data_IF_750125035990
#
_entry.id   IF_750125035990
#
_cell.length_a   1.000
_cell.length_b   1.000
_cell.length_c   1.000
_cell.angle_alpha   90.00
_cell.angle_beta   90.00
_cell.angle_gamma   90.00
#
_symmetry.space_group_name_H-M   'P 1'
#
loop_
_entity.id
_entity.type
_entity.pdbx_description
1 polymer ?
#
# COMPACT_ATOMS: atom_id res chain seq x y z
N UNK A 1 -15.73 0.55 58.25
CA UNK A 1 -15.14 0.53 56.86
C UNK A 1 -15.67 -0.03 55.93
N UNK A 2 -16.58 0.72 54.99
CA UNK A 2 -17.54 -0.19 54.21
C UNK A 2 -16.24 -0.14 52.73
N UNK A 3 -16.78 -1.45 51.94
CA UNK A 3 -16.02 -1.55 50.91
C UNK A 3 -16.32 -1.93 50.02
N UNK A 4 -17.07 -1.32 49.07
CA UNK A 4 -17.71 -1.58 47.52
C UNK A 4 -16.88 -2.19 46.59
N UNK A 5 -17.14 -3.11 46.34
CA UNK A 5 -16.87 -4.34 44.84
C UNK A 5 -17.88 -3.86 43.70
N UNK A 6 -17.47 -3.51 42.68
CA UNK A 6 -18.42 -3.55 41.58
C UNK A 6 -17.81 -4.66 40.94
N UNK A 7 -18.71 -5.76 40.28
CA UNK A 7 -18.40 -6.41 39.33
C UNK A 7 -19.21 -6.23 38.40
N UNK A 8 -18.51 -6.36 37.19
CA UNK A 8 -19.11 -6.01 35.85
C UNK A 8 -18.95 -7.40 34.60
N UNK A 9 -20.38 -8.16 34.64
CA UNK A 9 -20.60 -9.13 34.27
C UNK A 9 -21.02 -9.02 32.61
N UNK A 10 -20.86 -9.25 31.57
CA UNK A 10 -20.89 -8.53 29.98
C UNK A 10 -22.12 -9.71 29.66
N UNK A 11 -22.98 -9.82 29.79
CA UNK A 11 -24.52 -10.77 29.07
C UNK A 11 -24.06 -10.64 27.47
N UNK A 12 -23.82 -11.80 26.64
CA UNK A 12 -23.69 -12.46 25.43
C UNK A 12 -25.54 -12.24 24.94
N UNK A 13 -25.59 -11.70 23.73
CA UNK A 13 -26.94 -11.53 23.27
C UNK A 13 -26.70 -12.62 22.10
N UNK A 14 -26.69 -13.86 21.91
CA UNK A 14 -27.33 -14.59 20.45
C UNK A 14 -28.79 -13.93 20.34
N UNK A 15 -28.97 -13.49 18.66
CA UNK A 15 -30.31 -13.79 18.20
C UNK A 15 -30.06 -14.50 16.90
N UNK A 16 -30.50 -15.71 17.09
CA UNK A 16 -30.97 -16.77 15.90
C UNK A 16 -32.18 -16.73 15.68
N UNK A 17 -32.64 -17.17 14.45
CA UNK A 17 -34.04 -16.94 13.51
C UNK A 17 -34.62 -16.35 12.51
N UNK A 18 -35.14 -16.55 11.84
CA UNK A 18 -35.52 -17.80 11.06
C UNK A 18 -35.88 -17.71 9.53
N UNK A 19 -35.30 -18.49 8.39
CA UNK A 19 -35.86 -18.46 6.96
C UNK A 19 -37.03 -18.25 7.34
N UNK A 20 -37.56 -17.72 5.87
CA UNK A 20 -38.53 -18.15 4.38
C UNK A 20 -38.91 -17.42 3.45
N UNK A 21 -39.20 -17.65 2.84
CA UNK A 21 -39.24 -18.59 1.46
C UNK A 21 -39.77 -18.04 0.43
N UNK A 22 -39.32 -18.27 -0.98
CA UNK A 22 -40.12 -18.27 -2.04
C UNK A 22 -39.16 -17.09 -3.40
N UNK A 23 -38.63 -17.60 -4.90
CA UNK A 23 -39.13 -17.21 -5.79
C UNK A 23 -39.89 -17.75 -6.22
N UNK A 24 -40.82 -16.95 -7.67
CA UNK A 24 -39.72 -17.09 -8.81
C UNK A 24 -40.37 -16.34 -9.61
N UNK A 25 -39.43 -16.52 -11.11
CA UNK A 25 -40.32 -15.84 -12.46
C UNK A 25 -39.28 -14.84 -13.49
N UNK A 26 -38.76 -15.80 -14.18
CA UNK A 26 -38.08 -14.88 -15.41
C UNK A 26 -38.39 -13.71 -16.25
N UNK A 27 -37.70 -13.13 -16.89
CA UNK A 27 -38.33 -12.56 -18.29
C UNK A 27 -37.14 -12.07 -18.90
N UNK A 28 -36.83 -11.96 -20.45
CA UNK A 28 -35.85 -12.49 -21.22
C UNK A 28 -34.58 -11.57 -21.67
N UNK A 29 -33.80 -11.56 -22.86
CA UNK A 29 -32.81 -10.90 -23.47
C UNK A 29 -33.23 -9.38 -24.61
N UNK A 30 -32.35 -8.59 -24.19
CA UNK A 30 -32.91 -7.49 -25.35
C UNK A 30 -31.45 -7.34 -26.12
N UNK A 31 -31.47 -8.03 -27.30
CA UNK A 31 -30.54 -7.32 -28.47
C UNK A 31 -29.49 -5.62 -28.29
N UNK A 32 -28.56 -5.72 -29.26
CA UNK A 32 -27.59 -4.99 -29.51
C UNK A 32 -28.36 -4.54 -30.47
N UNK A 33 -28.10 -3.23 -30.64
CA UNK A 33 -28.12 -2.47 -32.27
C UNK A 33 -27.29 -1.21 -32.29
N UNK A 34 -26.56 -1.06 -33.22
CA UNK A 34 -25.80 -0.22 -33.61
C UNK A 34 -26.74 1.19 -34.04
N UNK A 35 -26.01 2.21 -34.15
CA UNK A 35 -26.52 3.58 -34.56
C UNK A 35 -25.30 4.59 -34.50
N UNK A 36 -24.20 4.73 -34.92
CA UNK A 36 -24.00 5.98 -35.97
C UNK A 36 -24.17 7.63 -36.00
N UNK A 37 -22.77 8.29 -35.77
CA UNK A 37 -22.03 9.30 -35.84
C UNK A 37 -22.82 9.82 -37.02
N UNK A 38 -23.28 10.85 -36.83
CA UNK A 38 -23.08 11.99 -37.88
C UNK A 38 -23.06 13.54 -37.87
N UNK A 39 -22.61 14.03 -38.27
CA UNK A 39 -22.23 15.34 -38.09
C UNK A 39 -23.11 16.62 -38.84
N UNK A 40 -23.00 17.72 -38.06
CA UNK A 40 -23.39 18.91 -38.92
C UNK A 40 -23.84 19.91 -37.92
N UNK A 41 -23.63 21.08 -37.78
CA UNK A 41 -23.32 21.98 -39.07
C UNK A 41 -23.94 23.19 -38.92
N UNK A 42 -23.16 24.63 -38.12
CA UNK A 42 -23.90 25.91 -38.34
C UNK A 42 -25.18 26.39 -38.93
N UNK A 43 -25.93 26.98 -38.12
CA UNK A 43 -26.37 28.17 -38.86
C UNK A 43 -26.61 29.00 -37.13
N UNK A 44 -26.07 30.55 -37.61
CA UNK A 44 -26.44 31.55 -37.08
C UNK A 44 -27.62 32.49 -37.49
N UNK A 45 -29.01 32.40 -37.01
CA UNK A 45 -29.70 34.14 -37.68
C UNK A 45 -30.28 34.35 -36.90
N UNK A 46 -29.92 35.75 -36.37
CA UNK A 46 -30.68 36.17 -35.64
C UNK A 46 -31.59 37.80 -36.36
N UNK A 47 -32.42 37.69 -36.33
CA UNK A 47 -33.33 39.25 -36.40
C UNK A 47 -35.01 38.88 -35.41
N UNK A 48 -35.33 40.27 -34.72
CA UNK A 48 -36.49 40.64 -33.89
C UNK A 48 -37.66 40.43 -33.75
N UNK A 49 -37.82 40.49 -32.68
CA UNK A 49 -39.11 41.81 -32.02
C UNK A 49 -40.60 41.44 -32.39
N UNK A 50 -41.53 41.02 -31.42
CA UNK A 50 -42.32 41.41 -31.07
C UNK A 50 -43.00 41.33 -30.13
N UNK A 51 -44.33 41.83 -29.26
CA UNK A 51 -44.54 41.84 -27.94
C UNK A 51 -45.90 40.72 -27.66
N UNK A 52 -45.99 40.09 -26.78
CA UNK A 52 -46.70 40.41 -25.33
C UNK A 52 -47.16 38.90 -24.56
N UNK A 53 -47.48 39.41 -23.60
CA UNK A 53 -48.13 38.48 -22.38
C UNK A 53 -47.94 37.03 -22.30
N UNK A 54 -47.23 36.55 -21.28
CA UNK A 54 -48.18 35.45 -20.33
C UNK A 54 -47.26 35.91 -18.98
N UNK A 55 -48.05 35.75 -18.03
CA UNK A 55 -47.74 35.49 -16.32
C UNK A 55 -47.05 34.16 -16.22
N UNK A 56 -46.50 34.12 -15.48
CA UNK A 56 -46.18 32.45 -14.92
C UNK A 56 -45.34 32.59 -13.78
N UNK A 57 -45.78 32.68 -12.82
CA UNK A 57 -45.08 32.56 -10.99
C UNK A 57 -43.81 32.11 -11.22
N UNK A 58 -42.71 32.92 -11.20
CA UNK A 58 -41.59 32.30 -10.59
C UNK A 58 -41.78 32.10 -8.92
N UNK A 59 -41.50 30.94 -8.71
CA UNK A 59 -41.74 30.09 -7.11
C UNK A 59 -40.53 30.37 -6.78
N UNK A 60 -39.78 31.75 -6.15
CA UNK A 60 -38.74 31.79 -5.28
C UNK A 60 -38.55 30.62 -4.19
N UNK A 61 -37.58 29.67 -4.96
CA UNK A 61 -37.05 28.42 -3.96
C UNK A 61 -35.74 29.26 -3.15
N UNK A 62 -36.51 29.72 -1.73
CA UNK A 62 -35.64 30.26 -0.93
C UNK A 62 -34.29 28.80 -0.61
N UNK A 63 -33.12 28.61 -1.68
CA UNK A 63 -32.67 27.62 -1.33
C UNK A 63 -31.79 28.43 0.80
N UNK A 64 -31.70 27.40 1.67
CA UNK A 64 -31.05 27.98 2.93
C UNK A 64 -29.60 27.90 2.29
N UNK A 65 -28.52 28.89 2.38
CA UNK A 65 -27.22 29.01 2.68
C UNK A 65 -26.82 28.25 3.16
N UNK A 66 -26.28 27.08 2.81
CA UNK A 66 -25.48 26.40 3.54
C UNK A 66 -24.09 26.99 3.04
N UNK A 67 -23.41 27.45 4.01
CA UNK A 67 -22.34 28.55 3.88
C UNK A 67 -20.92 27.91 2.84
N UNK A 68 -21.21 28.82 1.79
CA UNK A 68 -20.30 29.11 0.67
C UNK A 68 -18.88 30.09 0.93
N UNK A 69 -17.66 29.80 0.74
CA UNK A 69 -16.37 30.81 1.54
C UNK A 69 -16.30 31.35 0.83
N UNK A 70 -16.90 32.98 0.73
CA UNK A 70 -15.88 34.07 0.70
C UNK A 70 -16.89 35.35 1.40
N UNK A 71 -15.95 35.62 2.46
CA UNK A 71 -16.31 37.58 2.56
C UNK A 71 -15.56 38.32 1.49
N UNK A 72 -16.16 39.33 1.17
CA UNK A 72 -15.69 40.36 0.98
C UNK A 72 -15.44 41.24 2.39
N UNK A 73 -14.42 41.66 3.00
CA UNK A 73 -14.29 42.09 4.07
C UNK A 73 -14.27 43.39 4.16
N UNK A 74 -15.08 44.40 5.15
CA UNK A 74 -14.61 45.58 5.26
C UNK A 74 -14.69 45.32 6.72
N UNK A 75 -13.38 45.39 7.49
CA UNK A 75 -13.12 45.40 9.11
C UNK A 75 -12.45 43.72 9.56
N UNK A 76 -10.94 43.60 9.73
CA UNK A 76 -10.87 42.91 10.92
C UNK A 76 -9.98 41.38 10.26
N UNK A 77 -9.28 41.73 9.15
CA UNK A 77 -8.12 40.63 9.44
C UNK A 77 -7.82 38.82 8.30
N UNK A 78 -8.62 38.73 7.73
CA UNK A 78 -7.99 38.27 6.67
C UNK A 78 -8.85 38.07 5.46
N UNK A 79 -8.69 38.89 4.47
CA UNK A 79 -9.05 39.09 2.72
C UNK A 79 -8.27 38.40 2.01
N UNK A 80 -8.91 38.20 0.59
CA UNK A 80 -8.23 37.58 -0.41
C UNK A 80 -7.20 38.21 -1.19
N UNK A 81 -6.46 39.51 -0.42
CA UNK A 81 -5.54 40.35 -1.08
C UNK A 81 -4.04 40.45 0.56
N UNK A 82 -3.51 39.48 -0.14
CA UNK A 82 -2.05 39.64 0.71
C UNK A 82 -1.20 38.51 0.04
N UNK A 83 -1.09 38.33 -1.58
CA UNK A 83 -0.07 38.13 -2.16
C UNK A 83 0.01 38.96 -3.33
N UNK A 84 1.28 39.53 -3.54
CA UNK A 84 1.01 40.78 -4.75
C UNK A 84 1.15 40.32 -6.30
N UNK A 85 1.12 38.53 -6.33
CA UNK A 85 1.05 37.91 -7.10
C UNK A 85 0.52 37.17 -7.67
N UNK A 86 -0.84 36.84 -6.95
CA UNK A 86 -1.73 35.54 -7.25
C UNK A 86 -3.17 36.14 -7.51
N UNK A 87 -2.83 36.20 -8.84
CA UNK A 87 -4.37 36.74 -10.03
C UNK A 87 -5.55 35.65 -10.18
N UNK A 88 -4.94 34.38 -9.55
CA UNK A 88 -5.80 33.16 -9.96
C UNK A 88 -6.01 31.88 -9.10
N UNK A 89 -7.18 31.64 -8.84
CA UNK A 89 -7.63 30.46 -7.25
C UNK A 89 -8.10 29.49 -8.09
N UNK A 90 -8.64 28.45 -7.63
CA UNK A 90 -9.42 27.51 -7.45
C UNK A 90 -10.28 26.92 -6.16
N UNK A 91 -11.75 27.39 -5.65
CA UNK A 91 -12.66 26.88 -4.83
C UNK A 91 -13.12 25.74 -5.60
N UNK A 92 -13.10 24.89 -4.43
CA UNK A 92 -13.85 23.08 -4.81
C UNK A 92 -14.36 22.70 -3.57
N UNK A 93 -15.99 22.43 -4.10
CA UNK A 93 -17.17 22.20 -3.35
C UNK A 93 -17.07 20.32 -3.72
N UNK A 94 -17.33 20.10 -3.16
CA UNK A 94 -17.90 18.14 -3.32
C UNK A 94 -19.33 18.18 -2.68
N UNK A 95 -19.98 17.46 -2.83
CA UNK A 95 -21.31 17.16 -2.47
C UNK A 95 -21.76 15.48 -2.29
N UNK A 96 -21.43 14.45 -1.40
CA UNK A 96 -21.57 12.94 -1.34
C UNK A 96 -20.11 12.77 -1.74
N UNK A 97 -18.81 13.20 -1.10
CA UNK A 97 -17.31 12.88 -1.88
C UNK A 97 -17.28 11.27 -0.91
N UNK A 98 -17.37 10.01 -1.97
CA UNK A 98 -17.30 9.23 -1.50
C UNK A 98 -15.78 8.69 -1.58
N UNK A 99 -14.59 8.19 -1.06
CA UNK A 99 -13.77 7.85 -1.10
C UNK A 99 -13.77 6.30 -1.33
N UNK A 100 -13.74 6.63 -2.86
CA UNK A 100 -13.88 4.90 -3.24
C UNK A 100 -13.09 4.05 -2.88
N UNK A 101 -12.80 2.90 -3.10
CA UNK A 101 -12.25 1.68 -2.78
C UNK A 101 -11.11 1.19 -3.29
N UNK A 102 -10.72 2.58 -3.83
CA UNK A 102 -8.80 2.60 -4.66
C UNK A 102 -8.42 3.85 -4.37
N UNK A 103 -7.92 4.55 -5.61
CA UNK A 103 -7.04 5.57 -5.05
C UNK A 103 -8.33 7.05 -6.33
N UNK A 104 -8.94 6.62 -6.35
CA UNK A 104 -10.59 7.99 -6.79
C UNK A 104 -11.32 8.23 -5.75
N UNK A 105 -11.98 9.11 -5.92
CA UNK A 105 -12.81 9.83 -5.35
C UNK A 105 -13.96 10.09 -6.99
N UNK A 106 -15.17 9.97 -5.65
CA UNK A 106 -16.48 9.61 -6.65
C UNK A 106 -17.36 10.60 -5.71
N UNK A 107 -18.04 11.37 -6.46
CA UNK A 107 -18.63 12.13 -6.33
C UNK A 107 -19.49 13.37 -7.22
N UNK A 108 -20.53 14.33 -6.88
CA UNK A 108 -20.33 15.62 -7.92
C UNK A 108 -19.93 17.14 -7.08
N UNK A 109 -18.76 17.26 -7.80
CA UNK A 109 -18.17 18.93 -7.20
C UNK A 109 -18.63 19.78 -7.78
N UNK A 110 -18.52 20.79 -7.49
CA UNK A 110 -17.93 21.90 -8.64
C UNK A 110 -16.97 22.67 -8.29
N UNK A 111 -16.46 23.01 -8.99
CA UNK A 111 -15.03 24.21 -9.28
C UNK A 111 -15.37 25.37 -9.76
N UNK A 112 -14.66 26.51 -9.15
CA UNK A 112 -15.19 27.91 -9.11
C UNK A 112 -13.41 28.17 -9.57
N UNK A 113 -13.39 28.40 -10.37
CA UNK A 113 -11.87 29.22 -10.93
C UNK A 113 -12.24 30.70 -11.07
N UNK A 114 -11.38 31.34 -10.14
CA UNK A 114 -11.82 32.92 -10.27
C UNK A 114 -10.05 33.88 -10.76
N UNK A 115 -10.38 34.46 -11.45
CA UNK A 115 -9.42 35.31 -11.85
C UNK A 115 -9.68 36.65 -11.89
N UNK A 116 -8.45 37.45 -11.38
CA UNK A 116 -8.74 39.07 -11.89
C UNK A 116 -7.92 39.77 -13.07
N UNK A 117 -8.15 40.15 -13.74
CA UNK A 117 -7.28 41.19 -15.10
C UNK A 117 -6.82 41.99 -13.87
N UNK A 118 -5.47 42.49 -15.05
CA UNK A 118 -4.94 43.38 -14.83
C UNK A 118 -5.49 44.88 -15.26
N UNK A 119 -5.17 45.96 -14.51
CA UNK A 119 -5.21 47.38 -15.30
C UNK A 119 -5.84 48.15 -13.95
N UNK A 120 -5.87 49.22 -14.52
CA UNK A 120 -7.36 50.43 -13.72
C UNK A 120 -8.36 50.48 -13.22
N UNK A 121 -9.21 49.19 -14.41
CA UNK A 121 -10.74 48.37 -14.34
C UNK A 121 -10.27 47.02 -14.39
N UNK A 122 -9.76 46.39 -12.77
CA UNK A 122 -9.90 44.87 -13.25
C UNK A 122 -10.92 44.36 -12.88
N UNK A 123 -11.56 43.60 -13.74
CA UNK A 123 -12.55 42.66 -13.98
C UNK A 123 -12.23 41.21 -13.05
N UNK A 124 -12.88 41.21 -12.23
CA UNK A 124 -13.17 39.15 -11.56
C UNK A 124 -14.22 38.89 -12.49
N UNK A 125 -13.42 37.57 -13.36
CA UNK A 125 -14.08 36.57 -13.83
C UNK A 125 -13.92 35.65 -13.04
N UNK A 126 -15.79 34.98 -12.63
CA UNK A 126 -15.57 33.81 -11.64
C UNK A 126 -16.13 32.66 -13.23
N UNK A 127 -15.59 31.78 -13.23
CA UNK A 127 -16.09 30.39 -13.90
C UNK A 127 -16.11 29.41 -13.05
N UNK A 128 -17.72 28.67 -13.08
CA UNK A 128 -18.40 28.08 -12.06
C UNK A 128 -18.24 27.10 -13.37
N UNK A 129 -18.01 25.52 -13.23
CA UNK A 129 -17.70 23.87 -13.83
C UNK A 129 -17.91 23.29 -12.94
N UNK A 130 -18.10 22.28 -14.00
CA UNK A 130 -18.06 20.85 -12.91
C UNK A 130 -16.56 20.01 -12.30
N UNK A 131 -16.78 20.06 -11.26
CA UNK A 131 -15.01 19.27 -10.89
C UNK A 131 -14.27 18.27 -11.87
N UNK A 132 -13.10 18.27 -11.42
CA UNK A 132 -12.67 17.13 -12.52
C UNK A 132 -12.44 15.98 -11.35
N UNK A 133 -11.95 14.70 -11.97
CA UNK A 133 -12.05 13.68 -11.36
C UNK A 133 -10.49 14.08 -10.67
N UNK A 134 -9.36 14.48 -11.07
CA UNK A 134 -8.59 15.03 -10.27
C UNK A 134 -8.07 15.65 -9.01
N UNK A 135 -9.42 16.81 -9.29
CA UNK A 135 -9.45 17.84 -8.48
C UNK A 135 -10.27 17.52 -7.14
N UNK A 136 -11.73 16.72 -7.63
CA UNK A 136 -12.29 15.91 -6.36
C UNK A 136 -11.51 14.78 -5.59
N UNK A 137 -10.17 14.04 -6.07
CA UNK A 137 -9.21 12.98 -5.61
C UNK A 137 -8.31 14.20 -4.29
N UNK A 138 -7.62 15.55 -5.09
CA UNK A 138 -7.47 16.22 -4.54
C UNK A 138 -8.67 16.39 -2.94
N UNK A 139 -9.50 17.20 -3.51
CA UNK A 139 -10.11 17.33 -2.09
C UNK A 139 -10.78 16.35 -1.31
N UNK A 140 -11.13 15.10 -1.45
CA UNK A 140 -10.63 14.15 -0.60
C UNK A 140 -9.91 13.74 -0.04
N UNK A 141 -8.66 14.30 -0.63
CA UNK A 141 -7.26 14.12 0.17
C UNK A 141 -7.15 14.79 1.56
N UNK A 142 -7.38 15.91 0.94
CA UNK A 142 -7.82 17.13 1.74
C UNK A 142 -8.48 16.68 3.02
N UNK A 143 -9.94 16.63 2.66
CA UNK A 143 -10.15 16.09 4.00
C UNK A 143 -10.10 14.63 5.57
N UNK A 144 -9.49 13.39 4.10
CA UNK A 144 -8.92 12.78 5.04
C UNK A 144 -7.11 12.94 5.90
N UNK A 145 -6.48 14.14 5.35
CA UNK A 145 -5.70 14.76 6.08
C UNK A 145 -6.13 15.23 7.20
N UNK A 146 -6.87 16.00 6.95
CA UNK A 146 -7.79 16.80 8.30
C UNK A 146 -8.26 16.00 9.18
N UNK A 147 -8.68 15.08 8.65
CA UNK A 147 -10.01 14.01 9.76
C UNK A 147 -8.46 13.04 10.66
N UNK A 148 -7.27 12.84 9.87
CA UNK A 148 -6.18 12.23 10.48
C UNK A 148 -5.63 13.14 11.31
N UNK A 149 -5.12 14.54 10.96
CA UNK A 149 -5.24 15.40 12.32
C UNK A 149 -5.54 15.20 13.57
N UNK A 150 -7.13 15.43 12.79
CA UNK A 150 -8.36 15.41 13.89
C UNK A 150 -7.98 14.54 15.37
N UNK A 151 -7.86 13.09 14.19
CA UNK A 151 -7.40 11.90 15.30
C UNK A 151 -6.12 11.75 15.87
N UNK A 152 -5.51 12.41 15.44
CA UNK A 152 -4.01 12.17 16.97
C UNK A 152 -3.59 10.69 16.34
N UNK A 153 -3.75 10.07 14.97
CA UNK A 153 -3.22 8.79 15.46
C UNK A 153 -1.74 8.84 14.54
N UNK A 154 -0.89 8.52 15.18
CA UNK A 154 0.61 8.59 14.26
C UNK A 154 0.82 8.02 12.86
N UNK A 155 0.73 6.34 13.43
CA UNK A 155 0.30 5.67 11.88
C UNK A 155 -0.31 6.30 10.99
N UNK A 156 -1.60 6.51 10.95
CA UNK A 156 -2.62 7.64 10.47
C UNK A 156 -2.41 8.51 9.51
N UNK A 157 -2.00 9.62 10.98
CA UNK A 157 -1.53 10.92 10.02
C UNK A 157 -0.83 10.83 9.14
N UNK A 158 0.83 9.87 9.55
CA UNK A 158 1.42 9.70 8.88
C UNK A 158 1.47 8.94 6.95
N UNK A 159 0.88 8.55 7.14
CA UNK A 159 -0.17 7.74 5.89
C UNK A 159 -1.05 8.86 5.38
N UNK A 160 -2.01 9.39 5.86
CA UNK A 160 -2.71 10.78 5.02
C UNK A 160 -0.84 11.74 4.29
N UNK A 161 0.20 11.88 5.82
CA UNK A 161 0.97 12.99 5.02
C UNK A 161 1.25 12.33 3.27
N UNK A 162 1.88 11.09 3.66
CA UNK A 162 2.44 10.73 2.41
C UNK A 162 1.71 11.18 0.84
N UNK A 163 0.19 10.36 1.54
CA UNK A 163 -0.95 10.29 0.31
C UNK A 163 -1.11 11.57 -0.08
N UNK A 164 -1.16 12.58 0.92
CA UNK A 164 -1.22 13.98 0.57
C UNK A 164 -0.07 14.80 -0.03
N UNK A 165 1.14 14.62 0.25
CA UNK A 165 2.54 15.04 -0.93
C UNK A 165 2.32 13.98 -2.58
N UNK A 166 1.52 12.96 -2.76
CA UNK A 166 1.72 12.97 -3.97
C UNK A 166 0.72 12.85 -4.80
N UNK A 167 -0.56 13.12 -4.01
CA UNK A 167 -2.05 14.14 -4.58
C UNK A 167 -1.71 15.72 -4.58
N UNK A 168 -0.90 16.27 -4.56
CA UNK A 168 -0.70 18.12 -4.46
C UNK A 168 -1.24 18.38 -3.76
N UNK A 169 -1.55 18.04 -2.88
CA UNK A 169 -2.35 18.75 -1.47
C UNK A 169 -1.55 19.66 -1.35
N UNK A 170 -1.88 21.05 -0.65
CA UNK A 170 -1.83 22.43 -0.54
C UNK A 170 -0.58 22.45 0.48
N UNK A 171 1.18 22.87 0.21
CA UNK A 171 2.09 22.43 0.51
C UNK A 171 1.98 22.85 2.22
N UNK A 172 1.41 24.09 2.53
CA UNK A 172 1.05 25.05 4.12
C UNK A 172 0.20 23.49 5.07
N UNK A 173 -1.02 23.02 4.40
CA UNK A 173 -1.36 21.96 5.01
C UNK A 173 -0.60 20.44 5.48
N UNK A 174 0.01 20.36 4.56
CA UNK A 174 1.41 19.22 4.75
C UNK A 174 2.41 19.53 5.75
N UNK A 175 2.98 20.45 5.90
CA UNK A 175 3.66 21.46 7.17
C UNK A 175 2.70 21.60 8.28
N UNK A 176 1.41 22.11 8.25
CA UNK A 176 0.96 21.41 9.54
C UNK A 176 0.81 20.55 9.80
N UNK A 177 0.17 19.34 9.04
CA UNK A 177 0.07 17.86 9.30
C UNK A 177 1.43 17.33 9.98
N UNK A 178 2.53 17.66 9.59
CA UNK A 178 3.93 16.83 9.53
C UNK A 178 4.54 17.78 11.23
N UNK A 179 3.97 19.03 11.52
CA UNK A 179 3.92 19.50 13.02
C UNK A 179 2.87 18.78 13.83
N UNK A 180 1.86 18.25 13.32
CA UNK A 180 1.20 17.54 14.19
C UNK A 180 1.57 15.99 14.65
N UNK A 181 2.50 15.55 13.24
CA UNK A 181 3.03 14.56 13.60
C UNK A 181 3.75 14.52 14.52
N UNK A 182 4.58 15.60 14.64
CA UNK A 182 5.68 15.34 15.57
C UNK A 182 5.38 15.38 17.16
N UNK A 183 4.37 15.89 17.47
CA UNK A 183 3.79 16.17 18.67
C UNK A 183 3.07 14.95 19.09
N UNK A 184 2.91 13.55 18.24
CA UNK A 184 2.24 12.28 18.29
C UNK A 184 3.22 11.13 18.57
N UNK A 185 3.56 10.89 19.58
CA UNK A 185 4.28 9.27 19.91
C UNK A 185 3.75 7.94 19.00
N UNK A 186 4.61 7.06 18.20
CA UNK A 186 4.18 5.81 17.98
C UNK A 186 3.62 5.29 19.44
N UNK A 187 2.56 4.56 18.89
CA UNK A 187 1.73 3.34 19.72
C UNK A 187 2.96 2.29 20.14
N UNK A 188 2.80 1.87 21.59
CA UNK A 188 4.04 1.05 21.95
C UNK A 188 3.96 -0.28 20.94
N UNK A 189 4.62 -1.28 20.67
CA UNK A 189 4.91 -2.23 20.04
C UNK A 189 4.26 -1.97 18.53
N UNK A 190 4.39 -0.31 18.74
CA UNK A 190 3.87 -0.36 16.95
C UNK A 190 5.52 -0.51 15.58
N UNK A 191 6.26 -0.66 16.59
CA UNK A 191 7.80 -1.18 16.17
C UNK A 191 8.96 -1.60 17.13
N UNK A 192 10.03 -2.08 16.79
CA UNK A 192 11.04 -3.02 17.78
C UNK A 192 11.43 -2.11 18.19
N UNK A 193 11.87 -1.35 19.21
CA UNK A 193 12.84 -0.58 20.42
C UNK A 193 14.17 -1.66 19.76
N UNK A 194 14.92 -0.41 19.88
CA UNK A 194 16.85 -1.02 19.44
C UNK A 194 17.33 -1.76 21.02
N UNK A 195 16.73 -1.75 22.36
CA UNK A 195 17.17 -2.80 22.63
C UNK A 195 15.93 -3.94 22.57
N UNK A 196 14.80 -3.89 21.63
CA UNK A 196 14.06 -5.27 21.59
C UNK A 196 15.14 -6.03 20.67
N UNK A 197 15.51 -5.63 19.93
CA UNK A 197 16.42 -5.53 18.23
C UNK A 197 17.71 -6.04 18.60
N UNK A 198 18.62 -5.60 19.48
CA UNK A 198 19.63 -6.17 20.11
C UNK A 198 19.72 -7.35 20.95
N UNK A 199 18.56 -7.25 21.65
CA UNK A 199 18.52 -8.88 22.32
C UNK A 199 17.81 -9.84 21.14
N UNK A 200 17.00 -9.94 20.52
CA UNK A 200 16.70 -11.07 20.00
C UNK A 200 17.10 -11.31 18.41
N UNK A 201 17.94 -9.84 17.94
CA UNK A 201 18.47 -10.60 16.48
C UNK A 201 19.89 -10.43 16.62
N UNK A 202 20.08 -11.60 17.57
CA UNK A 202 21.43 -12.34 17.43
C UNK A 202 21.69 -13.43 16.67
N UNK A 203 22.79 -13.08 15.91
CA UNK A 203 23.73 -14.58 15.21
C UNK A 203 23.50 -15.59 16.33
N UNK A 204 24.08 -15.93 17.04
CA UNK A 204 24.35 -16.88 18.40
C UNK A 204 22.78 -17.71 18.43
N UNK A 205 21.92 -16.92 18.07
CA UNK A 205 20.23 -17.42 18.66
C UNK A 205 19.95 -17.87 17.18
N UNK A 206 20.75 -17.97 15.93
CA UNK A 206 20.12 -18.54 14.83
C UNK A 206 19.98 -19.85 15.25
N UNK A 207 18.83 -20.50 14.33
CA UNK A 207 18.65 -21.85 14.39
C UNK A 207 18.14 -22.62 13.32
N UNK A 208 19.33 -24.34 12.43
CA UNK A 208 18.70 -24.47 11.56
C UNK A 208 18.21 -25.70 12.25
N UNK A 209 16.55 -26.20 12.03
CA UNK A 209 16.31 -27.40 11.45
C UNK A 209 17.17 -28.37 10.91
N UNK A 210 17.40 -29.47 11.56
CA UNK A 210 18.25 -30.43 11.08
C UNK A 210 17.54 -31.68 10.21
N UNK A 211 17.74 -31.75 8.72
CA UNK A 211 16.77 -32.95 8.19
C UNK A 211 15.63 -32.86 7.85
N UNK A 212 15.15 -31.30 7.65
CA UNK A 212 13.65 -31.34 7.62
C UNK A 212 13.18 -31.34 6.17
N UNK A 213 12.53 -32.38 5.20
CA UNK A 213 12.23 -32.79 4.57
C UNK A 213 11.00 -31.43 3.70
N UNK A 214 11.07 -31.23 2.46
CA UNK A 214 9.91 -30.59 1.88
C UNK A 214 8.90 -30.97 2.29
N UNK A 215 7.63 -30.42 2.67
CA UNK A 215 6.23 -31.02 2.48
C UNK A 215 4.93 -30.32 1.40
N UNK A 216 4.90 -31.69 1.29
CA UNK A 216 3.79 -31.49 0.18
C UNK A 216 2.31 -32.15 0.38
N UNK A 217 1.45 -30.78 0.41
CA UNK A 217 0.10 -31.68 0.73
C UNK A 217 -1.00 -31.63 0.12
N UNK A 218 -1.63 -32.51 -0.80
CA UNK A 218 -2.49 -32.30 -1.96
C UNK A 218 -3.93 -31.78 -1.58
N UNK A 219 -4.64 -31.58 -2.25
CA UNK A 219 -6.07 -31.30 -2.10
C UNK A 219 -6.56 -32.31 -2.19
N UNK A 220 -7.53 -32.74 -0.87
CA UNK A 220 -7.89 -33.71 -0.30
C UNK A 220 -9.22 -34.16 -0.60
N UNK A 221 -9.82 -33.30 -2.12
CA UNK A 221 -10.88 -33.34 -2.46
C UNK A 221 -11.27 -35.00 -3.22
N UNK A 222 -10.11 -34.27 -3.87
CA UNK A 222 -9.75 -35.13 -5.53
C UNK A 222 -8.28 -35.46 -5.36
N UNK A 223 -8.01 -36.34 -5.92
CA UNK A 223 -6.28 -36.70 -6.23
C UNK A 223 -5.99 -36.58 -7.50
N UNK A 224 -7.14 -36.20 -8.49
CA UNK A 224 -6.75 -35.65 -10.11
C UNK A 224 -7.21 -34.54 -9.95
N UNK A 225 -7.55 -33.64 -8.81
CA UNK A 225 -7.82 -32.29 -9.00
C UNK A 225 -6.47 -31.29 -9.59
N UNK A 226 -6.92 -30.67 -10.81
CA UNK A 226 -6.02 -29.61 -11.53
C UNK A 226 -5.14 -28.65 -10.48
N UNK A 227 -5.83 -28.62 -9.29
CA UNK A 227 -4.53 -27.97 -8.49
C UNK A 227 -3.58 -28.86 -8.06
N UNK A 228 -4.10 -30.31 -7.94
CA UNK A 228 -2.26 -31.05 -7.86
C UNK A 228 -1.28 -31.58 -8.38
N UNK A 229 -1.72 -30.60 -9.69
CA UNK A 229 -0.60 -30.95 -10.47
C UNK A 229 0.83 -30.58 -9.97
N UNK A 230 0.77 -29.80 -9.25
CA UNK A 230 1.89 -29.67 -8.40
C UNK A 230 3.44 -28.98 -8.94
N UNK A 231 3.30 -29.40 -10.08
CA UNK A 231 4.12 -28.32 -10.92
C UNK A 231 3.98 -27.27 -11.36
N UNK A 232 4.59 -26.28 -11.32
CA UNK A 232 4.57 -25.10 -12.28
C UNK A 232 3.98 -25.39 -13.59
N UNK A 233 3.25 -24.98 -13.98
CA UNK A 233 2.84 -24.74 -15.23
C UNK A 233 3.74 -24.31 -16.40
N UNK A 234 3.79 -24.62 -17.77
CA UNK A 234 4.50 -24.04 -18.45
C UNK A 234 4.53 -22.22 -18.45
N UNK A 235 5.97 -21.72 -18.37
CA UNK A 235 6.07 -20.38 -17.63
C UNK A 235 5.88 -19.58 -16.84
N UNK A 236 5.24 -20.57 -15.53
CA UNK A 236 5.40 -20.52 -14.26
C UNK A 236 7.07 -20.85 -13.54
N UNK A 237 7.60 -19.91 -12.39
CA UNK A 237 8.43 -20.15 -12.44
C UNK A 237 8.86 -20.01 -10.47
N UNK A 238 9.28 -20.46 -10.16
CA UNK A 238 9.70 -20.99 -8.60
C UNK A 238 10.83 -21.84 -8.03
N UNK A 239 11.85 -21.38 -7.62
CA UNK A 239 12.92 -21.89 -7.80
C UNK A 239 13.59 -21.48 -6.46
N UNK A 240 13.94 -22.37 -5.45
CA UNK A 240 14.97 -22.36 -4.31
C UNK A 240 16.19 -22.79 -4.59
N UNK A 241 17.20 -21.62 -4.78
CA UNK A 241 18.78 -21.76 -4.69
C UNK A 241 19.63 -21.79 -3.74
N UNK A 242 20.18 -22.70 -3.29
CA UNK A 242 20.88 -22.43 -1.52
C UNK A 242 22.09 -22.11 -2.39
N UNK A 243 22.90 -21.26 -1.46
CA UNK A 243 24.05 -20.46 -1.37
C UNK A 243 23.86 -19.00 -2.15
N UNK A 244 23.08 -18.99 -2.82
CA UNK A 244 22.80 -17.64 -3.45
C UNK A 244 23.72 -16.32 -2.72
N UNK A 245 23.31 -15.74 -1.36
CA UNK A 245 24.04 -14.69 -0.88
C UNK A 245 25.38 -15.22 -0.79
N UNK A 246 26.32 -16.40 -0.71
CA UNK A 246 27.27 -16.28 -0.97
C UNK A 246 27.97 -16.22 -2.18
N UNK A 247 27.02 -16.83 -3.11
CA UNK A 247 27.65 -16.06 -4.59
C UNK A 247 27.67 -15.13 -4.96
N UNK A 248 26.42 -14.23 -4.52
CA UNK A 248 26.16 -12.92 -4.60
C UNK A 248 27.29 -11.79 -4.05
N UNK A 249 27.74 -12.40 -3.07
CA UNK A 249 28.54 -11.68 -1.84
C UNK A 249 30.32 -12.10 -2.07
N UNK A 250 30.89 -13.12 -2.96
CA UNK A 250 31.94 -13.27 -3.11
C UNK A 250 32.68 -12.44 -3.13
N UNK A 251 32.96 -11.69 -3.56
CA UNK A 251 33.65 -10.45 -3.73
C UNK A 251 33.30 -9.03 -2.67
N UNK A 252 32.46 -9.09 -1.93
CA UNK A 252 32.28 -7.92 -0.80
C UNK A 252 32.20 -8.60 0.35
N UNK A 253 31.76 -9.26 0.71
CA UNK A 253 31.40 -10.06 2.05
C UNK A 253 33.19 -10.50 2.57
N UNK A 254 33.78 -9.99 3.28
CA UNK A 254 34.88 -10.78 4.04
C UNK A 254 35.06 -12.07 4.39
N UNK A 255 36.29 -12.85 3.54
CA UNK A 255 36.88 -14.38 3.47
C UNK A 255 36.81 -14.93 5.10
N UNK A 256 37.17 -14.51 5.92
CA UNK A 256 36.71 -15.35 7.23
C UNK A 256 35.66 -15.52 7.56
N UNK A 257 34.40 -15.14 7.44
CA UNK A 257 32.91 -14.94 7.50
C UNK A 257 31.94 -15.51 6.45
N UNK A 258 31.13 -16.43 6.92
CA UNK A 258 29.83 -16.85 6.48
C UNK A 258 29.46 -15.69 5.79
N UNK A 259 29.11 -15.39 4.44
CA UNK A 259 28.73 -14.34 3.90
C UNK A 259 27.30 -13.69 3.93
N UNK A 260 26.51 -15.04 4.36
CA UNK A 260 24.92 -14.51 4.69
C UNK A 260 25.01 -14.29 6.68
N UNK A 261 25.73 -14.96 7.44
CA UNK A 261 26.53 -14.44 8.74
C UNK A 261 26.99 -12.67 8.47
N UNK A 262 27.89 -12.34 7.77
CA UNK A 262 28.46 -11.17 7.96
C UNK A 262 27.01 -10.00 7.15
N UNK A 263 26.55 -10.18 5.88
CA UNK A 263 25.21 -9.24 6.17
C UNK A 263 23.94 -9.67 7.41
N UNK A 264 23.91 -10.35 7.72
CA UNK A 264 22.75 -10.59 8.53
C UNK A 264 23.28 -9.51 10.03
N UNK A 265 24.66 -9.68 10.47
CA UNK A 265 25.08 -8.63 11.48
C UNK A 265 25.30 -7.35 10.85
N UNK A 266 25.42 -7.07 9.71
CA UNK A 266 25.68 -5.78 9.07
C UNK A 266 23.93 -5.11 9.26
N UNK A 267 23.27 -6.22 8.87
CA UNK A 267 21.45 -5.11 8.65
C UNK A 267 21.17 -4.73 10.08
N UNK A 268 21.24 -6.18 10.86
CA UNK A 268 20.70 -5.58 12.69
C UNK A 268 21.79 -4.52 12.85
N UNK A 269 22.55 -4.32 12.96
CA UNK A 269 23.81 -2.97 12.89
C UNK A 269 23.21 -1.77 12.65
N UNK A 270 23.18 -1.76 11.11
CA UNK A 270 22.49 -0.64 10.47
C UNK A 270 21.33 -0.16 10.16
N UNK A 271 20.13 -1.45 11.84
CA UNK A 271 19.00 -1.43 11.92
C UNK A 271 19.15 -0.59 13.06
N UNK A 272 19.69 -0.59 14.40
CA UNK A 272 20.41 -0.51 15.19
C UNK A 272 20.71 1.44 15.34
N UNK A 273 21.43 1.71 13.87
CA UNK A 273 21.59 2.98 13.98
C UNK A 273 20.32 3.80 13.31
N UNK A 274 19.56 3.53 13.10
CA UNK A 274 18.52 3.93 12.07
C UNK A 274 18.04 4.39 13.49
N UNK A 275 16.77 5.67 12.84
CA UNK A 275 16.05 6.17 14.12
C UNK A 275 14.80 5.37 14.71
N UNK A 276 14.88 5.46 15.74
CA UNK A 276 13.61 4.67 16.51
C UNK A 276 12.34 4.93 15.78
N UNK A 277 11.80 3.58 15.50
CA UNK A 277 10.46 3.70 14.77
C UNK A 277 10.86 3.25 13.02
N UNK A 278 12.01 3.12 12.40
CA UNK A 278 12.06 2.79 11.24
C UNK A 278 12.09 1.09 11.35
N UNK A 279 11.94 0.47 12.55
CA UNK A 279 12.27 -1.35 12.41
C UNK A 279 10.58 -1.36 13.02
N UNK A 280 9.54 -0.61 11.92
CA UNK A 280 7.85 -0.99 12.43
C UNK A 280 7.53 -2.31 12.27
N UNK A 281 6.34 -2.56 12.69
CA UNK A 281 5.46 -3.75 13.17
C UNK A 281 4.59 -3.97 11.78
N UNK A 282 4.56 -4.70 10.81
CA UNK A 282 3.93 -5.13 9.78
C UNK A 282 3.05 -6.24 9.80
N UNK A 283 2.20 -6.83 10.10
CA UNK A 283 1.41 -8.03 10.31
C UNK A 283 2.01 -8.68 11.35
N UNK A 284 2.49 -9.96 11.23
CA UNK A 284 3.15 -10.55 11.76
C UNK A 284 4.93 -10.53 12.12
N UNK A 285 5.27 -9.53 11.49
CA UNK A 285 7.07 -8.95 11.43
C UNK A 285 7.09 -7.81 11.21
N UNK A 286 8.62 -7.40 11.43
CA UNK A 286 9.36 -6.20 11.18
C UNK A 286 9.65 -5.33 10.05
N UNK A 287 9.18 -4.26 9.39
CA UNK A 287 10.23 -3.76 8.69
C UNK A 287 10.74 -2.75 8.84
N UNK A 288 12.19 -2.93 8.03
CA UNK A 288 13.24 -1.20 8.07
C UNK A 288 12.70 -1.00 6.99
N UNK A 289 12.48 0.41 6.97
CA UNK A 289 12.43 1.76 6.26
C UNK A 289 12.58 3.15 7.04
N UNK A 290 12.95 3.44 5.72
CA UNK A 290 13.08 5.13 5.87
C UNK A 290 11.11 5.73 6.75
N UNK A 291 11.82 6.76 7.38
CA UNK A 291 10.12 7.37 7.85
C UNK A 291 9.28 7.40 7.17
N UNK A 292 9.62 7.51 5.69
CA UNK A 292 8.04 7.81 4.52
C UNK A 292 8.01 6.18 4.22
N UNK A 293 8.32 5.29 4.94
CA UNK A 293 8.04 3.99 4.52
C UNK A 293 8.51 3.60 2.82
N UNK A 294 9.29 4.25 2.45
CA UNK A 294 9.50 4.33 0.67
C UNK A 294 10.87 2.80 0.92
N UNK A 295 10.00 1.92 -0.43
CA UNK A 295 10.87 1.12 -0.72
C UNK A 295 11.83 0.56 -1.73
N UNK A 296 12.30 1.59 -2.41
CA UNK A 296 12.98 1.67 -3.55
C UNK A 296 14.48 1.32 -2.77
N UNK A 297 14.88 0.99 -3.40
CA UNK A 297 16.66 0.13 -3.37
C UNK A 297 17.12 1.84 -2.80
N UNK A 298 17.07 2.73 -3.77
CA UNK A 298 18.12 3.61 -3.42
C UNK A 298 17.72 4.32 -1.75
N UNK A 299 16.03 4.26 -1.19
CA UNK A 299 15.65 4.79 0.07
C UNK A 299 16.05 3.91 1.29
N UNK A 300 16.08 2.42 0.82
CA UNK A 300 16.54 1.56 1.35
C UNK A 300 18.21 1.59 2.17
N UNK A 301 18.79 1.93 0.88
CA UNK A 301 20.10 2.14 1.13
C UNK A 301 20.55 2.83 2.08
N UNK A 302 19.70 4.43 1.29
CA UNK A 302 20.22 5.75 2.30
C UNK A 302 19.85 5.79 3.78
N UNK A 303 19.04 4.72 3.75
CA UNK A 303 18.57 4.13 5.84
C UNK A 303 19.93 2.87 6.13
N UNK A 304 20.29 2.57 5.71
CA UNK A 304 21.15 1.58 5.77
C UNK A 304 22.89 2.42 5.97
N UNK A 305 22.60 2.99 5.10
CA UNK A 305 23.88 4.16 5.26
C UNK A 305 24.30 5.35 5.69
N UNK A 306 22.92 5.41 6.45
CA UNK A 306 22.72 7.09 7.22
C UNK A 306 24.26 7.59 7.66
N UNK A 307 24.49 6.76 8.81
CA UNK A 307 25.83 7.09 9.43
C UNK A 307 27.16 6.71 8.80
N UNK A 308 26.84 5.86 7.94
CA UNK A 308 28.35 5.71 6.76
C UNK A 308 27.74 5.17 5.79
N UNK A 309 28.86 5.87 4.54
CA UNK A 309 27.96 5.99 3.56
C UNK A 309 29.14 4.49 2.71
N UNK A 310 29.65 3.73 3.44
CA UNK A 310 30.13 2.60 3.14
C UNK A 310 29.84 1.80 4.21
N UNK A 311 28.71 2.00 4.81
CA UNK A 311 28.29 1.04 5.77
C UNK A 311 28.19 -1.04 4.75
N UNK A 312 28.95 -1.63 5.45
CA UNK A 312 28.71 -3.56 4.66
C UNK A 312 27.36 -3.47 4.61
N UNK A 313 26.35 -2.92 5.19
CA UNK A 313 24.68 -3.07 5.38
C UNK A 313 24.88 -3.08 3.72
N UNK A 314 24.59 -1.74 3.20
CA UNK A 314 24.76 -0.77 2.38
C UNK A 314 25.24 -1.55 0.85
N UNK A 315 26.52 -1.93 1.50
CA UNK A 315 27.50 -2.48 0.26
C UNK A 315 26.97 -4.02 0.06
N UNK A 316 26.44 -5.19 1.07
CA UNK A 316 25.66 -6.28 0.91
C UNK A 316 24.53 -5.66 -0.10
N UNK A 317 23.57 -4.86 0.53
CA UNK A 317 22.37 -4.96 -0.07
C UNK A 317 22.58 -4.47 -1.32
N UNK A 318 23.46 -3.49 -2.21
CA UNK A 318 23.50 -3.21 -3.27
C UNK A 318 24.12 -4.54 -4.16
N UNK A 319 25.39 -5.37 -4.07
CA UNK A 319 25.48 -6.27 -4.41
C UNK A 319 24.53 -7.21 -4.62
N UNK A 320 23.81 -7.71 -3.36
CA UNK A 320 21.96 -8.51 -3.77
C UNK A 320 21.28 -7.87 -5.13
N UNK A 321 21.60 -6.94 -5.04
CA UNK A 321 20.56 -5.86 -5.96
C UNK A 321 21.17 -6.10 -7.69
N UNK A 322 22.87 -6.25 -7.55
CA UNK A 322 23.67 -6.25 -8.67
C UNK A 322 23.59 -7.65 -9.14
N UNK A 323 23.81 -8.61 -8.25
CA UNK A 323 23.62 -9.45 -8.76
C UNK A 323 22.15 -10.40 -8.83
N UNK A 324 21.13 -9.72 -8.38
CA UNK A 324 19.45 -9.99 -9.28
C UNK A 324 19.35 -9.48 -10.28
N UNK A 325 19.63 -8.35 -10.55
CA UNK A 325 19.44 -7.61 -12.13
C UNK A 325 20.64 -8.54 -13.05
N UNK A 326 21.59 -8.86 -12.54
CA UNK A 326 22.72 -9.51 -13.33
C UNK A 326 22.03 -11.53 -14.03
N UNK A 327 21.48 -11.96 -13.01
CA UNK A 327 21.15 -13.49 -13.14
C UNK A 327 19.84 -13.50 -13.92
N UNK A 328 18.80 -13.08 -13.19
CA UNK A 328 17.54 -12.71 -14.01
C UNK A 328 17.53 -11.89 -15.23
N UNK A 329 18.31 -10.75 -15.24
CA UNK A 329 18.01 -9.81 -16.79
C UNK A 329 16.82 -8.94 -16.11
N UNK A 330 17.01 -8.48 -14.69
CA UNK A 330 15.23 -7.95 -14.64
C UNK A 330 15.94 -6.41 -14.11
N UNK A 331 15.43 -5.46 -13.68
CA UNK A 331 15.99 -3.94 -13.22
C UNK A 331 15.10 -4.08 -11.56
N UNK A 332 15.55 -4.15 -10.49
CA UNK A 332 15.34 -3.86 -9.02
C UNK A 332 14.48 -2.88 -8.94
N UNK A 333 13.32 -2.91 -8.52
CA UNK A 333 12.16 -1.48 -8.19
C UNK A 333 12.34 -1.22 -7.01
N UNK A 334 11.80 -2.47 -5.90
CA UNK A 334 11.83 -2.40 -4.67
C UNK A 334 12.85 -3.25 -3.82
N UNK A 335 13.22 -2.93 -2.59
CA UNK A 335 13.57 -3.51 -1.83
C UNK A 335 12.94 -3.93 -0.62
N UNK A 336 12.80 -4.69 0.47
CA UNK A 336 12.10 -5.33 1.38
C UNK A 336 12.73 -5.76 2.82
N UNK A 337 13.19 -4.85 3.66
CA UNK A 337 14.00 -5.83 4.46
C UNK A 337 12.93 -6.37 5.99
N UNK A 338 13.13 -7.36 5.68
CA UNK A 338 12.04 -7.76 6.78
C UNK A 338 12.65 -8.76 7.80
N UNK A 339 12.32 -8.48 9.28
CA UNK A 339 12.77 -9.19 10.35
C UNK A 339 11.99 -9.88 11.16
N UNK A 340 12.04 -11.24 11.19
CA UNK A 340 11.38 -12.00 11.87
C UNK A 340 12.23 -12.51 13.23
N UNK A 341 11.99 -12.35 14.20
CA UNK A 341 13.02 -12.03 15.33
C UNK A 341 12.88 -13.64 16.52
N UNK A 342 11.88 -14.13 16.40
CA UNK A 342 11.10 -15.62 16.71
C UNK A 342 10.17 -16.69 15.53
N UNK A 343 10.02 -17.77 16.27
CA UNK A 343 8.95 -18.62 15.67
C UNK A 343 7.54 -17.76 15.76
N UNK A 344 7.35 -17.11 16.58
CA UNK A 344 6.33 -16.68 16.55
C UNK A 344 5.82 -15.08 15.32
N UNK A 345 6.83 -14.68 14.91
CA UNK A 345 6.87 -14.02 14.07
C UNK A 345 6.19 -14.61 12.84
N UNK A 346 5.99 -13.63 11.47
CA UNK A 346 5.07 -14.35 10.12
C UNK A 346 4.57 -13.82 9.39
N UNK A 347 4.91 -14.43 7.93
CA UNK A 347 4.27 -13.24 6.44
C UNK A 347 3.42 -13.95 6.46
N UNK A 348 2.62 -13.23 6.55
CA UNK A 348 0.98 -13.28 5.89
C UNK A 348 0.99 -13.93 4.21
N UNK A 349 -0.43 -15.19 4.48
CA UNK A 349 -0.37 -15.42 2.72
C UNK A 349 -0.98 -14.24 2.23
N UNK A 350 0.14 -14.37 0.62
CA UNK A 350 -0.45 -13.30 -0.12
C UNK A 350 0.27 -13.42 -1.25
N UNK A 351 0.08 -12.54 -2.66
CA UNK A 351 0.45 -12.63 -4.07
C UNK A 351 1.23 -11.06 -3.89
N UNK A 352 2.55 -10.92 -4.56
CA UNK A 352 3.29 -9.73 -4.49
C UNK A 352 2.21 -9.04 -5.36
N UNK A 353 2.38 -7.57 -5.62
CA UNK A 353 1.70 -6.85 -6.70
C UNK A 353 2.38 -6.25 -7.52
N UNK A 354 2.68 -6.85 -8.80
CA UNK A 354 2.96 -6.82 -9.52
C UNK A 354 2.93 -5.60 -10.53
N UNK A 355 1.29 -4.87 -10.59
CA UNK A 355 0.94 -3.79 -11.39
C UNK A 355 0.79 -2.40 -10.74
N UNK A 356 0.32 -1.67 -10.98
CA UNK A 356 0.08 -0.10 -10.74
C UNK A 356 -0.59 -0.19 -9.61
N UNK A 357 -1.09 -0.77 -9.33
CA UNK A 357 -1.59 -1.15 -7.53
C UNK A 357 -0.46 -1.84 -6.85
N UNK A 358 0.79 -1.60 -7.05
CA UNK A 358 1.71 -1.92 -5.77
C UNK A 358 2.46 -0.88 -5.21
N UNK A 359 1.60 -0.84 -3.29
CA UNK A 359 1.63 0.47 -3.02
C UNK A 359 3.10 -0.53 -2.14
N UNK A 360 3.77 -0.07 -1.65
CA UNK A 360 4.96 -0.11 -0.27
C UNK A 360 4.33 0.38 0.49
N UNK A 361 3.46 -0.37 1.19
CA UNK A 361 2.80 0.57 2.22
C UNK A 361 2.00 1.97 1.84
N UNK A 362 1.43 2.39 2.99
CA UNK A 362 0.78 3.28 2.88
C UNK A 362 1.12 4.69 2.42
N UNK A 363 2.71 4.94 2.67
CA UNK A 363 3.38 5.68 2.30
C UNK A 363 4.59 5.56 1.30
N UNK A 364 4.44 4.74 0.37
CA UNK A 364 5.41 4.72 -0.40
C UNK A 364 4.89 5.65 -2.18
N UNK A 365 6.11 6.25 -2.00
CA UNK A 365 6.06 7.06 -3.08
C UNK A 365 6.53 6.69 -4.54
N UNK A 366 7.41 5.14 -4.80
CA UNK A 366 7.85 4.82 -5.48
C UNK A 366 6.86 4.36 -6.50
N UNK A 367 7.63 4.50 -7.39
CA UNK A 367 6.54 4.49 -9.07
C UNK A 367 7.12 3.25 -9.57
N UNK A 368 6.22 2.13 -9.43
CA UNK A 368 6.53 0.69 -9.17
C UNK A 368 6.58 0.82 -10.72
N UNK A 369 7.49 0.47 -11.63
CA UNK A 369 7.41 -0.16 -13.12
C UNK A 369 6.52 -1.80 -12.83
N UNK A 370 5.95 -1.99 -14.16
CA UNK A 370 5.23 -3.59 -13.86
C UNK A 370 6.51 -4.40 -13.43
N UNK A 371 6.14 -5.26 -12.17
CA UNK A 371 7.01 -6.33 -11.74
C UNK A 371 6.60 -7.77 -13.03
N UNK A 372 7.67 -8.33 -12.33
CA UNK A 372 7.54 -9.26 -14.01
C UNK A 372 8.50 -11.07 -12.83
N UNK A 373 8.94 -10.20 -11.93
CA UNK A 373 8.93 -11.39 -10.45
C UNK A 373 9.56 -10.69 -9.44
N UNK A 374 9.88 -11.71 -8.49
CA UNK A 374 10.56 -11.27 -6.92
C UNK A 374 11.94 -12.07 -6.57
N UNK A 375 12.44 -11.81 -6.27
CA UNK A 375 13.70 -12.80 -5.37
C UNK A 375 14.03 -12.52 -4.09
N UNK A 376 13.72 -13.48 -2.82
CA UNK A 376 13.81 -13.39 -1.67
C UNK A 376 14.96 -14.15 -1.37
N UNK A 377 15.82 -13.86 -1.13
CA UNK A 377 17.11 -14.00 -0.01
C UNK A 377 16.53 -14.06 1.67
N UNK A 378 17.60 -14.98 2.43
CA UNK A 378 17.18 -15.57 3.34
C UNK A 378 18.59 -15.57 4.13
N UNK A 379 18.54 -14.90 5.30
CA UNK A 379 19.41 -14.63 6.32
C UNK A 379 18.99 -15.31 7.42
N UNK A 380 20.09 -16.07 8.34
CA UNK A 380 19.93 -16.64 9.67
C UNK A 380 18.72 -17.80 9.50
N UNK A 381 18.02 -17.74 10.74
CA UNK A 381 17.11 -19.06 11.32
C UNK A 381 16.48 -19.84 10.18
N UNK A 382 16.72 -20.92 9.59
CA UNK A 382 15.64 -21.64 8.48
C UNK A 382 14.55 -21.54 8.81
N UNK A 383 13.11 -21.31 8.11
CA UNK A 383 11.83 -20.69 8.11
C UNK A 383 11.13 -21.71 6.77
N UNK A 384 9.94 -22.35 6.98
CA UNK A 384 9.36 -23.06 5.78
C UNK A 384 8.62 -21.23 5.43
N UNK A 385 8.28 -21.74 3.84
CA UNK A 385 7.44 -20.67 3.39
C UNK A 385 6.71 -21.60 2.28
N UNK A 386 5.15 -21.36 3.19
CA UNK A 386 3.80 -21.76 2.59
C UNK A 386 3.66 -21.65 1.31
N UNK A 387 3.47 -22.29 0.08
CA UNK A 387 3.59 -22.01 -1.43
C UNK A 387 2.13 -22.54 -1.38
N UNK A 388 0.99 -22.26 -1.89
CA UNK A 388 -0.52 -21.96 -2.07
C UNK A 388 -1.05 -21.97 -3.40
N UNK A 389 -1.42 -23.23 -3.81
CA UNK A 389 -2.25 -23.39 -5.07
C UNK A 389 -3.41 -22.30 -5.14
N UNK A 390 -3.88 -21.40 -5.78
CA UNK A 390 -5.10 -20.20 -5.42
C UNK A 390 -5.75 -20.69 -6.84
N UNK A 391 -7.35 -21.23 -6.94
CA UNK A 391 -8.35 -20.88 -7.74
C UNK A 391 -9.26 -20.41 -7.32
N UNK A 392 -9.29 -18.86 -7.44
CA UNK A 392 -9.73 -17.90 -7.70
C UNK A 392 -9.74 -17.43 -8.53
N UNK A 393 -10.70 -16.20 -9.43
CA UNK A 393 -10.85 -15.96 -10.76
C UNK A 393 -9.75 -15.80 -11.77
N UNK A 394 -8.65 -15.43 -11.13
CA UNK A 394 -7.30 -14.67 -11.50
C UNK A 394 -6.10 -15.61 -11.48
N UNK A 395 -6.62 -17.16 -10.83
CA UNK A 395 -5.41 -18.11 -11.51
C UNK A 395 -6.05 -18.67 -12.78
N UNK A 396 -5.09 -19.64 -12.95
CA UNK A 396 -5.43 -20.54 -14.35
C UNK A 396 -6.17 -21.86 -14.21
N UNK A 397 -5.74 -22.26 -12.39
CA UNK A 397 -6.37 -22.84 -12.34
C UNK A 397 -7.74 -23.54 -11.79
N UNK A 398 -8.51 -24.55 -12.26
CA UNK A 398 -9.61 -24.68 -11.33
C UNK A 398 -9.85 -25.58 -10.45
N UNK A 399 -11.06 -25.22 -9.96
CA UNK A 399 -11.53 -25.92 -8.85
C UNK A 399 -12.43 -27.34 -8.93
N UNK A 400 -11.47 -27.92 -8.37
CA UNK A 400 -12.20 -29.59 -8.40
C UNK A 400 -13.52 -29.72 -7.42
N UNK A 401 -13.90 -28.30 -7.28
CA UNK A 401 -15.32 -28.36 -6.02
C UNK A 401 -15.35 -26.98 -5.36
N UNK A 402 -16.61 -26.54 -4.46
CA UNK A 402 -16.85 -25.34 -4.12
C UNK A 402 -15.21 -25.56 -3.16
N UNK A 403 -14.92 -26.45 -2.05
CA UNK A 403 -14.54 -26.65 -0.89
C UNK A 403 -13.15 -26.77 -1.44
N UNK A 404 -12.61 -26.95 -2.95
CA UNK A 404 -11.21 -26.95 -3.12
C UNK A 404 -10.42 -25.96 -2.44
N UNK A 405 -9.07 -26.14 -1.22
CA UNK A 405 -8.62 -25.85 -0.73
C UNK A 405 -7.15 -25.37 -1.63
N UNK A 406 -6.94 -25.93 -2.71
CA UNK A 406 -5.77 -25.67 -3.76
C UNK A 406 -4.38 -26.75 -2.56
N UNK A 407 -3.45 -27.09 -3.70
CA UNK A 407 -2.60 -27.43 -2.83
C UNK A 407 -1.51 -26.71 -2.24
N UNK A 408 -0.93 -27.33 -1.15
CA UNK A 408 0.35 -26.81 -0.19
C UNK A 408 1.31 -27.29 -0.25
N UNK A 409 2.30 -26.36 -0.33
CA UNK A 409 3.83 -27.01 -0.56
C UNK A 409 4.72 -26.14 0.64
N UNK A 410 5.51 -26.52 1.44
CA UNK A 410 6.06 -26.47 2.42
C UNK A 410 7.65 -26.26 2.56
N UNK A 411 8.40 -25.63 1.83
CA UNK A 411 9.76 -25.08 1.65
C UNK A 411 10.48 -24.92 2.41
N UNK A 412 11.85 -25.03 2.43
CA UNK A 412 12.58 -24.74 3.62
C UNK A 412 13.32 -23.82 2.95
N UNK A 413 13.28 -22.58 3.61
CA UNK A 413 14.13 -21.46 3.41
C UNK A 413 15.66 -21.20 4.54
N UNK A 414 16.79 -21.83 3.97
CA UNK A 414 17.88 -21.38 5.17
C UNK A 414 19.07 -20.59 5.02
N UNK A 415 19.73 -20.34 5.89
CA UNK A 415 20.60 -18.66 5.88
C UNK A 415 21.44 -19.37 4.12
N UNK A 416 21.29 -17.74 3.97
CA UNK A 416 21.96 -18.39 2.83
C UNK A 416 21.46 -18.59 1.44
N UNK A 417 20.13 -18.66 1.49
CA UNK A 417 19.39 -19.18 0.08
C UNK A 417 18.74 -17.91 0.09
N UNK A 418 18.45 -18.18 -1.46
CA UNK A 418 17.03 -17.28 -2.81
C UNK A 418 15.80 -18.47 -3.07
N UNK A 419 14.82 -17.50 -2.80
CA UNK A 419 13.73 -17.92 -3.65
C UNK A 419 13.51 -16.89 -4.52
N UNK A 420 12.77 -17.64 -5.57
CA UNK A 420 13.00 -16.60 -7.05
C UNK A 420 11.56 -17.00 -7.60
N UNK A 421 10.65 -16.33 -7.88
CA UNK A 421 9.25 -16.49 -8.61
C UNK A 421 8.72 -15.76 -8.81
N UNK A 422 8.30 -16.23 -10.53
CA UNK A 422 7.84 -14.59 -11.50
C UNK A 422 6.26 -14.48 -11.53
N UNK A 423 5.79 -13.53 -12.17
CA UNK A 423 4.93 -13.49 -12.19
C UNK A 423 3.57 -14.40 -12.98
N UNK A 424 3.55 -15.23 -13.82
CA UNK A 424 2.81 -15.98 -14.19
C UNK A 424 2.92 -17.22 -12.95
N UNK A 425 3.74 -17.65 -11.53
CA UNK A 425 3.23 -18.20 -10.93
C UNK A 425 2.74 -17.08 -9.65
N UNK A 426 2.94 -16.26 -9.45
CA UNK A 426 2.16 -15.04 -8.35
C UNK A 426 0.79 -15.17 -8.76
N UNK A 427 0.22 -14.98 -9.99
CA UNK A 427 -1.32 -15.09 -10.09
C UNK A 427 -1.67 -15.74 -9.91
N UNK A 428 -0.91 -17.23 -10.17
CA UNK A 428 -1.49 -18.33 -9.55
C UNK A 428 -1.93 -19.00 -8.12
N UNK A 429 -0.26 -18.59 -7.75
CA UNK A 429 -0.40 -19.11 -6.14
C UNK A 429 0.20 -17.71 -4.94
N UNK A 430 -0.12 -18.13 -3.94
CA UNK A 430 0.11 -17.21 -2.55
C UNK A 430 1.61 -17.22 -2.11
N UNK A 431 1.96 -16.63 -1.73
CA UNK A 431 3.41 -17.65 -0.50
C UNK A 431 3.34 -16.63 0.73
N UNK A 432 3.73 -17.25 1.81
CA UNK A 432 3.98 -16.87 3.13
C UNK A 432 4.86 -17.70 4.15
N UNK A 433 4.91 -17.17 5.22
CA UNK A 433 6.14 -16.91 6.49
C UNK A 433 4.91 -18.04 7.80
N UNK A 434 4.48 -18.88 7.69
CA UNK A 434 3.76 -19.42 8.88
C UNK A 434 5.02 -19.38 10.23
N UNK A 435 3.98 -18.82 11.39
CA UNK A 435 4.80 -19.68 12.46
C UNK A 435 4.98 -20.68 12.77
N UNK A 436 5.88 -20.99 13.26
CA UNK A 436 6.31 -22.33 14.03
C UNK A 436 5.73 -22.63 15.02
N UNK A 437 5.43 -23.47 15.56
CA UNK A 437 4.89 -24.27 17.10
C UNK A 437 6.47 -24.62 17.75
N UNK A 438 7.46 -24.75 16.79
CA UNK A 438 8.44 -24.93 17.57
C UNK A 438 9.47 -23.39 17.83
N UNK A 439 10.22 -23.20 19.20
CA UNK A 439 11.50 -22.42 19.13
C UNK A 439 12.16 -22.62 17.82
N UNK A 440 12.11 -21.28 17.24
CA UNK A 440 13.61 -20.73 16.19
C UNK A 440 13.63 -19.83 16.56
N UNK A 441 15.03 -19.20 16.24
CA UNK A 441 15.88 -17.95 15.99
C UNK A 441 15.49 -17.08 15.07
N UNK A 442 16.01 -15.49 15.00
CA UNK A 442 16.19 -14.71 14.24
C UNK A 442 16.57 -14.96 12.56
N UNK A 443 15.73 -14.24 11.90
CA UNK A 443 15.78 -14.42 10.71
C UNK A 443 15.50 -12.84 10.24
N UNK A 444 16.26 -13.15 9.08
CA UNK A 444 15.99 -11.44 8.12
C UNK A 444 15.69 -11.99 6.96
N UNK A 445 14.14 -11.52 5.50
CA UNK A 445 14.32 -11.63 4.55
C UNK A 445 14.70 -10.84 4.18
N UNK A 446 14.74 -10.43 3.09
CA UNK A 446 15.59 -9.42 1.41
C UNK A 446 14.63 -9.99 0.55
N UNK A 447 13.28 -9.43 0.34
CA UNK A 447 12.42 -9.11 -1.02
C UNK A 447 12.75 -8.27 -1.82
N UNK A 448 13.03 -8.36 -3.36
CA UNK A 448 13.79 -7.60 -4.33
C UNK A 448 12.78 -7.76 -5.17
N UNK A 449 11.89 -6.45 -5.75
CA UNK A 449 10.71 -6.86 -6.63
C UNK A 449 12.04 -6.15 -8.16
N UNK A 450 11.23 -7.14 -9.15
CA UNK A 450 12.08 -7.07 -10.46
C UNK A 450 10.98 -6.81 -11.28
N UNK A 451 11.62 -5.65 -12.30
CA UNK A 451 10.21 -5.45 -13.63
C UNK A 451 11.23 -5.54 -14.63
#
# INVERSE_FOLDING_TARGET
MWSWRWSWRRVKHRTKEASQRLCPAAWPPRAASAARMSWGGCAWQACRQSPDVLRQEQDCVCVELAQVPFGVQVEAGRSFVATEVRRRTLALGAEELGLGSGMGATGRGTAVDMSISEGPQAVLTVNIRRAKKKELTKLAQQQALQTAMERGRYSSLLAQIARAKTRKVEAAMIEQANRVLKTLQPKEGSFMTHKELAHLMKWRRVTCPDGAAEASVPCGLDEACPCNAGSAQPGELCLVMNDAVAVALKDVAPSHMPADQWLFKALVQAALHAPEGCVWKSGGKFLLSNEERNQSANAIVGVLERNNTESEAGKGVRALVSFTEQEYGYRVTAVQLNFHPNHKSSHKQHRDIYGAGQKGGINCTCSFMKCTGTVCYSLGSSRQVLCETITDARSKYQTCGEECQGMKTYKWMHSGSAMHFNAPWNNNHTHGIPPLDEPCGPRISIALLCA
#
